data_IF_850064834414
#
_entry.id   IF_850064834414
#
_cell.length_a   1.000
_cell.length_b   1.000
_cell.length_c   1.000
_cell.angle_alpha   90.00
_cell.angle_beta   90.00
_cell.angle_gamma   90.00
#
_symmetry.space_group_name_H-M   'P 1'
#
loop_
_entity.id
_entity.type
_entity.pdbx_description
1 polymer ?
#
# COMPACT_ATOMS: atom_id res chain seq x y z
N UNK A 1 38.40 3.15 -3.58
CA UNK A 1 37.20 4.03 -3.56
C UNK A 1 37.06 5.20 -4.87
N UNK A 2 38.61 5.74 -5.31
CA UNK A 2 38.33 6.04 -6.54
C UNK A 2 38.30 5.52 -8.30
N UNK A 3 38.17 4.01 -8.17
CA UNK A 3 37.96 3.30 -9.16
C UNK A 3 35.96 2.90 -9.38
N UNK A 4 35.55 3.81 -8.26
CA UNK A 4 33.76 3.38 -8.50
C UNK A 4 33.18 4.62 -9.03
N UNK A 5 34.02 6.13 -8.73
CA UNK A 5 33.37 7.16 -9.11
C UNK A 5 33.55 6.92 -10.55
N UNK A 6 34.29 6.19 -11.53
CA UNK A 6 33.89 6.42 -13.20
C UNK A 6 32.95 5.41 -13.65
N UNK A 7 32.15 4.47 -12.03
CA UNK A 7 31.29 3.82 -13.03
C UNK A 7 29.88 4.28 -12.36
N UNK A 8 30.16 5.16 -11.46
CA UNK A 8 28.26 5.72 -10.88
C UNK A 8 28.13 6.87 -11.59
N UNK A 9 27.06 6.83 -12.59
CA UNK A 9 26.37 7.78 -12.40
C UNK A 9 25.72 8.39 -11.62
N UNK A 10 26.08 9.80 -11.51
CA UNK A 10 25.28 10.55 -10.31
C UNK A 10 24.22 10.89 -10.60
N UNK A 11 23.24 10.52 -9.89
CA UNK A 11 21.16 10.94 -10.10
C UNK A 11 20.96 12.59 -10.76
N UNK A 12 20.72 12.52 -12.25
CA UNK A 12 20.87 13.81 -12.54
C UNK A 12 19.58 13.58 -13.65
N UNK A 13 18.72 14.63 -13.76
CA UNK A 13 17.18 14.75 -14.58
C UNK A 13 17.53 14.43 -15.93
N UNK A 14 16.33 13.58 -16.70
CA UNK A 14 16.75 12.96 -18.08
C UNK A 14 16.37 13.93 -18.95
N UNK A 15 15.40 14.91 -18.18
CA UNK A 15 14.27 15.76 -19.14
C UNK A 15 14.25 17.59 -17.95
N UNK A 16 14.19 18.30 -18.87
CA UNK A 16 14.27 19.48 -18.61
C UNK A 16 12.35 19.74 -17.44
N UNK A 17 12.34 20.74 -16.62
CA UNK A 17 11.53 20.33 -15.46
C UNK A 17 9.85 21.00 -16.47
N UNK A 18 10.79 21.66 -17.69
CA UNK A 18 9.73 22.33 -18.39
C UNK A 18 8.47 21.20 -19.77
N UNK A 19 9.78 20.00 -19.76
CA UNK A 19 9.02 19.15 -20.54
C UNK A 19 7.83 18.83 -20.30
N UNK A 20 6.76 18.61 -21.21
CA UNK A 20 5.80 17.89 -20.89
C UNK A 20 5.26 16.67 -20.57
N UNK A 21 6.66 15.45 -20.37
CA UNK A 21 6.99 14.08 -20.46
C UNK A 21 7.47 14.26 -19.35
N UNK A 22 8.02 15.05 -18.56
CA UNK A 22 8.85 15.03 -17.39
C UNK A 22 7.94 14.36 -16.36
N UNK A 23 8.45 13.39 -15.48
CA UNK A 23 8.08 12.60 -14.19
C UNK A 23 8.33 13.27 -12.85
N UNK A 24 7.72 13.61 -11.86
CA UNK A 24 8.65 13.71 -11.05
C UNK A 24 7.42 12.22 -10.07
N UNK A 25 8.57 10.97 -9.56
CA UNK A 25 8.59 9.85 -9.15
C UNK A 25 9.14 10.24 -7.75
N UNK A 26 8.37 9.37 -7.09
CA UNK A 26 8.69 9.17 -5.73
C UNK A 26 8.83 7.54 -4.93
N UNK A 27 9.83 6.73 -4.60
CA UNK A 27 10.03 5.50 -3.99
C UNK A 27 9.42 5.23 -2.93
N UNK A 28 8.46 3.98 -2.98
CA UNK A 28 8.24 3.52 -1.45
C UNK A 28 8.58 2.09 -1.43
N UNK A 29 8.28 1.53 -0.40
CA UNK A 29 8.58 0.17 0.15
C UNK A 29 7.73 -0.66 1.46
N UNK A 30 8.06 -1.47 1.62
CA UNK A 30 7.77 -2.14 2.36
C UNK A 30 8.66 -3.60 3.02
N UNK A 31 9.25 -2.97 4.04
CA UNK A 31 10.65 -3.18 4.21
C UNK A 31 11.16 -3.40 6.04
N UNK A 32 11.88 -3.58 6.50
CA UNK A 32 12.35 -3.78 8.05
C UNK A 32 13.93 -3.70 7.88
N UNK A 33 14.20 -3.33 9.05
CA UNK A 33 16.23 -3.22 9.39
C UNK A 33 16.36 -4.58 9.39
N UNK A 34 15.48 -5.93 9.57
CA UNK A 34 16.50 -7.00 8.90
C UNK A 34 16.75 -7.36 7.62
N UNK A 35 15.82 -6.84 6.78
CA UNK A 35 16.70 -7.01 4.99
C UNK A 35 16.95 -5.87 4.54
N UNK A 36 16.65 -4.71 5.20
CA UNK A 36 17.98 -3.35 4.62
C UNK A 36 18.79 -3.06 6.18
N UNK A 37 19.99 -2.97 5.69
CA UNK A 37 20.69 -1.88 6.53
C UNK A 37 20.42 -0.32 6.51
N UNK A 38 20.95 0.81 7.33
CA UNK A 38 21.20 1.79 7.81
C UNK A 38 19.97 2.84 8.19
N UNK A 39 19.43 1.99 8.12
CA UNK A 39 17.68 2.69 8.67
C UNK A 39 17.86 3.93 10.06
N UNK A 40 17.57 4.84 10.28
CA UNK A 40 18.03 5.51 11.42
C UNK A 40 17.45 4.49 12.76
N UNK A 41 18.71 5.04 13.58
CA UNK A 41 18.59 4.21 15.23
C UNK A 41 17.37 5.46 15.86
N UNK A 42 17.60 6.51 15.80
CA UNK A 42 17.22 7.72 16.73
C UNK A 42 15.61 7.48 15.97
N UNK A 43 14.55 7.56 17.26
CA UNK A 43 13.04 7.40 17.09
C UNK A 43 12.41 8.69 16.37
N UNK A 44 13.25 9.99 16.55
CA UNK A 44 12.74 11.26 16.58
C UNK A 44 13.42 10.96 14.71
N UNK A 45 14.00 10.60 13.99
CA UNK A 45 14.70 10.74 13.09
C UNK A 45 13.95 9.85 12.31
N UNK A 46 13.60 8.76 12.94
CA UNK A 46 12.38 7.57 12.03
C UNK A 46 11.24 7.92 11.95
N UNK A 47 10.70 8.88 12.89
CA UNK A 47 9.21 9.07 12.88
C UNK A 47 9.26 9.89 11.72
N UNK A 48 9.90 11.48 11.29
CA UNK A 48 10.42 11.73 10.70
C UNK A 48 10.33 11.40 9.14
N UNK A 49 10.99 10.21 9.12
CA UNK A 49 10.70 9.70 8.11
C UNK A 49 9.78 8.54 7.64
N UNK A 50 8.46 8.90 8.53
CA UNK A 50 7.41 7.82 8.56
C UNK A 50 7.62 6.29 8.71
N UNK A 51 8.62 6.13 9.45
CA UNK A 51 9.33 5.01 9.97
C UNK A 51 8.84 4.76 11.02
N UNK A 52 8.00 3.13 11.45
CA UNK A 52 7.21 2.64 12.76
C UNK A 52 7.91 1.40 13.25
N UNK A 53 7.85 1.86 14.92
CA UNK A 53 8.56 0.19 15.19
C UNK A 53 7.63 -0.62 15.54
N UNK A 54 8.01 -2.25 14.84
CA UNK A 54 8.04 -3.50 15.24
C UNK A 54 8.28 -3.82 16.15
N UNK A 55 8.03 -5.42 16.58
CA UNK A 55 8.61 -5.89 17.81
C UNK A 55 10.21 -5.70 17.76
N UNK A 56 11.56 -6.40 16.58
CA UNK A 56 12.63 -5.93 17.16
C UNK A 56 13.53 -5.46 16.04
N UNK A 57 12.66 -5.09 14.87
CA UNK A 57 13.24 -4.16 13.81
C UNK A 57 12.24 -2.82 13.67
N UNK A 58 13.00 -1.53 13.03
CA UNK A 58 12.35 -0.44 12.33
C UNK A 58 11.78 -1.04 10.92
N UNK A 59 10.50 -0.75 10.83
CA UNK A 59 9.43 -0.61 9.71
C UNK A 59 9.26 0.50 8.63
N UNK A 60 9.90 0.08 7.77
CA UNK A 60 9.00 0.86 6.58
C UNK A 60 8.09 0.80 5.89
N UNK A 61 6.90 0.91 6.72
CA UNK A 61 5.67 0.74 5.82
C UNK A 61 4.91 2.30 4.55
N UNK A 62 6.05 2.93 3.75
CA UNK A 62 5.79 3.39 2.86
C UNK A 62 4.87 3.67 1.95
N UNK A 63 4.95 2.26 1.18
CA UNK A 63 3.60 1.56 0.37
C UNK A 63 2.22 2.18 0.52
N UNK A 64 2.27 1.45 1.60
CA UNK A 64 0.72 1.71 2.27
C UNK A 64 0.46 3.14 2.80
N UNK A 65 1.38 4.19 2.85
CA UNK A 65 0.92 5.24 3.37
C UNK A 65 0.76 6.17 1.67
N UNK A 66 1.53 5.44 0.61
CA UNK A 66 1.40 6.12 -0.32
C UNK A 66 0.35 5.96 -1.08
N UNK A 67 -0.60 4.78 -0.90
CA UNK A 67 -1.92 4.23 -1.11
C UNK A 67 -2.91 5.08 -0.36
N UNK A 68 -2.47 4.84 0.65
CA UNK A 68 -3.54 6.21 1.68
C UNK A 68 -4.08 7.45 1.48
N UNK A 69 -2.85 7.75 0.94
CA UNK A 69 -2.88 9.49 0.46
C UNK A 69 -3.12 10.31 -0.82
N UNK A 70 -3.01 8.72 -1.85
CA UNK A 70 -3.64 8.55 -3.25
C UNK A 70 -5.00 8.20 -3.17
N UNK A 71 -5.64 7.54 -2.03
CA UNK A 71 -7.18 7.44 -2.32
C UNK A 71 -7.63 8.65 -1.49
N UNK A 72 -6.97 9.07 -1.03
CA UNK A 72 -7.55 10.54 0.19
C UNK A 72 -7.70 11.24 -0.55
N UNK A 73 -6.62 12.16 -1.54
CA UNK A 73 -6.78 13.27 -2.41
C UNK A 73 -7.63 13.01 -3.79
N UNK A 74 -8.13 11.57 -3.78
CA UNK A 74 -8.53 11.20 -5.39
C UNK A 74 -10.15 11.79 -5.63
N UNK A 75 -10.54 12.41 -6.63
CA UNK A 75 -11.60 13.42 -6.90
C UNK A 75 -12.49 12.63 -7.79
N UNK A 76 -12.28 11.93 -8.61
CA UNK A 76 -13.16 11.62 -10.33
C UNK A 76 -13.02 10.22 -9.89
N UNK A 77 -12.14 9.38 -10.13
CA UNK A 77 -12.30 8.11 -10.08
C UNK A 77 -10.99 7.10 -9.42
N UNK A 78 -11.05 5.67 -9.15
CA UNK A 78 -9.92 4.79 -8.94
C UNK A 78 -10.11 3.60 -9.61
N UNK A 79 -8.49 3.26 -10.20
CA UNK A 79 -8.81 2.27 -10.75
C UNK A 79 -7.83 1.07 -10.11
N UNK A 80 -7.54 0.29 -10.04
CA UNK A 80 -7.16 -1.02 -8.97
C UNK A 80 -6.99 -2.08 -10.17
N UNK A 81 -5.99 -2.74 -10.36
CA UNK A 81 -5.31 -4.09 -11.14
C UNK A 81 -4.66 -4.58 -9.88
N UNK A 82 -4.87 -5.89 -8.94
CA UNK A 82 -4.31 -6.66 -7.91
C UNK A 82 -4.38 -7.82 -7.82
N UNK A 83 -3.55 -8.78 -7.55
CA UNK A 83 -3.37 -10.00 -7.23
C UNK A 83 -4.48 -10.41 -6.11
N UNK A 84 -4.11 -9.52 -4.84
CA UNK A 84 -5.07 -9.65 -4.20
C UNK A 84 -6.03 -8.10 -4.04
N UNK A 85 -7.24 -8.57 -2.70
CA UNK A 85 -8.29 -7.37 -2.49
C UNK A 85 -8.53 -8.02 -1.48
N UNK A 86 -8.25 -7.61 -0.33
CA UNK A 86 -8.45 -8.00 1.05
C UNK A 86 -7.77 -7.11 2.31
N UNK A 87 -8.25 -6.73 3.92
CA UNK A 87 -7.67 -5.90 4.31
C UNK A 87 -8.44 -5.87 4.91
N UNK A 88 -8.49 -4.24 6.30
CA UNK A 88 -9.05 -3.98 6.82
C UNK A 88 -9.94 -4.47 8.03
N UNK A 89 -9.47 -5.69 8.08
CA UNK A 89 -10.11 -6.81 8.98
C UNK A 89 -10.52 -6.01 10.33
N UNK A 90 -10.21 -5.07 11.08
CA UNK A 90 -10.84 -4.25 11.98
C UNK A 90 -12.04 -4.05 12.22
N UNK A 91 -13.07 -3.78 10.57
CA UNK A 91 -14.06 -3.10 9.96
C UNK A 91 -14.65 -4.38 9.34
N UNK A 92 -14.37 -5.74 10.01
CA UNK A 92 -15.39 -6.77 9.22
C UNK A 92 -15.89 -7.12 10.12
N UNK A 93 -17.33 -7.91 9.58
CA UNK A 93 -18.67 -8.35 10.69
C UNK A 93 -17.91 -10.08 11.55
N UNK A 94 -18.23 -9.94 12.78
CA UNK A 94 -17.78 -10.92 13.30
C UNK A 94 -19.04 -12.39 13.43
N UNK A 95 -18.65 -12.47 12.20
CA UNK A 95 -19.71 -14.13 11.66
C UNK A 95 -19.13 -15.08 11.26
N UNK A 96 -19.01 -15.65 12.72
CA UNK A 96 -18.54 -17.32 12.22
C UNK A 96 -16.51 -16.85 12.46
N UNK A 97 -16.33 -15.31 13.02
CA UNK A 97 -14.96 -14.92 13.21
C UNK A 97 -14.58 -13.91 14.29
N UNK A 98 -13.93 -13.91 15.20
CA UNK A 98 -13.29 -12.92 15.94
C UNK A 98 -12.11 -12.08 15.53
N UNK A 99 -12.37 -10.71 14.50
CA UNK A 99 -12.24 -9.95 14.04
C UNK A 99 -10.63 -9.66 13.84
N UNK A 100 -10.49 -9.45 15.72
CA UNK A 100 -9.18 -9.08 16.22
C UNK A 100 -8.20 -10.01 15.72
N UNK A 101 -8.42 -11.54 15.52
CA UNK A 101 -7.57 -12.54 15.19
C UNK A 101 -6.76 -12.27 13.86
N UNK A 102 -7.37 -12.08 13.02
CA UNK A 102 -7.37 -11.95 11.51
C UNK A 102 -5.79 -11.23 11.16
N UNK A 103 -6.15 -9.96 12.53
CA UNK A 103 -4.89 -8.97 11.57
C UNK A 103 -4.43 -8.10 10.64
N UNK A 104 -5.33 -8.48 9.20
CA UNK A 104 -5.30 -7.53 8.40
C UNK A 104 -5.46 -6.48 8.34
N UNK A 105 -4.88 -5.27 9.12
CA UNK A 105 -5.03 -4.12 9.86
C UNK A 105 -4.55 -3.64 8.83
N UNK A 106 -4.50 -2.95 7.87
CA UNK A 106 -3.96 -2.39 6.64
C UNK A 106 -5.45 -1.61 6.02
N UNK A 107 -5.11 -0.13 5.81
CA UNK A 107 -6.46 0.39 5.33
C UNK A 107 -7.44 0.69 4.19
N UNK A 108 -6.66 -0.19 3.45
CA UNK A 108 -6.58 0.78 1.76
C UNK A 108 -8.41 -0.24 1.32
N UNK A 109 -8.77 -1.25 1.92
CA UNK A 109 -10.41 -1.65 1.76
C UNK A 109 -11.18 -0.62 2.14
N UNK A 110 -10.87 -0.32 3.25
CA UNK A 110 -11.56 1.01 4.49
C UNK A 110 -11.40 2.26 3.61
N UNK A 111 -10.10 2.92 3.54
CA UNK A 111 -10.29 3.92 2.42
C UNK A 111 -11.40 4.37 1.16
N UNK A 112 -11.00 3.18 0.73
CA UNK A 112 -11.95 3.54 -0.42
C UNK A 112 -13.36 3.50 -0.25
N UNK A 113 -13.78 3.15 0.98
CA UNK A 113 -14.95 2.89 1.42
C UNK A 113 -15.73 4.23 1.74
N UNK A 114 -14.64 4.87 2.39
CA UNK A 114 -15.04 5.41 3.08
C UNK A 114 -15.01 6.98 2.21
N UNK A 115 -13.87 6.84 1.26
CA UNK A 115 -14.26 8.20 -0.01
C UNK A 115 -15.40 7.92 -0.52
N UNK A 116 -15.70 6.86 -1.16
CA UNK A 116 -17.13 6.63 -2.12
C UNK A 116 -17.65 7.38 -0.71
N UNK A 117 -17.87 6.65 0.35
CA UNK A 117 -19.35 7.83 1.05
C UNK A 117 -19.41 9.03 1.59
N UNK A 118 -17.46 9.78 1.44
CA UNK A 118 -17.76 11.19 1.21
C UNK A 118 -17.94 12.09 0.63
N UNK A 119 -17.74 11.39 -1.06
CA UNK A 119 -18.43 11.54 -2.61
C UNK A 119 -19.89 11.64 -2.65
N UNK A 120 -20.43 10.39 -1.88
CA UNK A 120 -21.87 10.69 -1.77
C UNK A 120 -22.80 11.41 -1.14
N UNK A 121 -22.56 11.42 0.14
CA UNK A 121 -22.53 12.83 1.32
C UNK A 121 -23.11 14.22 0.33
N UNK A 122 -21.27 14.25 -0.46
CA UNK A 122 -21.26 15.49 -1.27
C UNK A 122 -21.89 15.64 -2.09
N UNK A 123 -22.77 14.93 -2.79
CA UNK A 123 -23.27 14.39 -3.93
C UNK A 123 -22.70 14.67 -5.55
N UNK A 124 -21.01 14.11 -5.40
CA UNK A 124 -20.36 14.48 -6.08
C UNK A 124 -20.21 12.87 -6.81
N UNK A 125 -20.17 12.77 -8.07
CA UNK A 125 -19.93 11.55 -8.88
C UNK A 125 -18.17 11.32 -8.57
N UNK A 126 -18.11 9.95 -8.25
CA UNK A 126 -17.02 9.21 -7.94
C UNK A 126 -17.40 7.53 -8.51
N UNK A 127 -16.22 6.68 -8.71
CA UNK A 127 -16.26 5.69 -8.96
C UNK A 127 -15.22 5.17 -8.07
N UNK A 128 -15.18 3.50 -8.12
CA UNK A 128 -13.88 2.93 -7.99
C UNK A 128 -13.82 1.56 -8.43
N UNK A 129 -13.13 0.94 -9.61
CA UNK A 129 -13.12 -0.01 -10.33
C UNK A 129 -11.79 -0.98 -9.79
N UNK A 130 -12.08 -2.14 -9.16
CA UNK A 130 -10.85 -3.05 -8.86
C UNK A 130 -11.18 -4.97 -9.55
N UNK A 131 -10.26 -4.73 -10.31
CA UNK A 131 -9.80 -5.78 -11.26
C UNK A 131 -8.78 -6.91 -10.64
N UNK A 132 -9.47 -8.22 -10.11
CA UNK A 132 -8.46 -8.76 -9.37
C UNK A 132 -8.72 -10.50 -10.23
N UNK A 133 -7.84 -11.52 -9.97
CA UNK A 133 -7.91 -12.71 -10.67
C UNK A 133 -9.21 -13.39 -10.27
N UNK A 134 -9.70 -14.54 -11.21
CA UNK A 134 -11.08 -14.95 -10.43
C UNK A 134 -10.63 -16.18 -9.75
N UNK A 135 -9.31 -16.25 -9.11
CA UNK A 135 -8.84 -17.15 -8.02
C UNK A 135 -7.66 -16.35 -8.29
N UNK A 136 -6.99 -16.72 -6.91
CA UNK A 136 -5.26 -16.02 -6.72
C UNK A 136 -4.69 -17.19 -6.92
N UNK A 137 -3.12 -17.22 -7.65
CA UNK A 137 -2.63 -18.48 -8.18
C UNK A 137 -2.25 -19.56 -7.10
N UNK A 138 -2.66 -21.03 -7.66
CA UNK A 138 -3.00 -22.67 -7.48
C UNK A 138 -4.17 -23.05 -7.91
N UNK A 139 -4.33 -24.48 -6.91
CA UNK A 139 -5.44 -25.08 -6.82
C UNK A 139 -6.48 -24.84 -6.38
N UNK A 140 -8.11 -24.14 -6.82
CA UNK A 140 -8.74 -23.37 -6.73
C UNK A 140 -9.62 -24.07 -5.09
N UNK A 141 -9.36 -25.22 -5.17
CA UNK A 141 -9.50 -26.07 -3.87
C UNK A 141 -9.27 -26.64 -3.22
N UNK A 142 -7.63 -25.68 -3.02
CA UNK A 142 -6.63 -25.95 -2.13
C UNK A 142 -7.33 -24.91 -0.81
N UNK A 143 -7.01 -25.35 0.52
CA UNK A 143 -7.63 -24.47 1.58
C UNK A 143 -6.81 -23.25 2.04
N UNK A 144 -5.47 -22.79 1.20
CA UNK A 144 -4.98 -21.61 0.75
C UNK A 144 -6.06 -20.72 0.35
N UNK A 145 -6.21 -21.42 -1.20
CA UNK A 145 -6.74 -20.61 -2.01
C UNK A 145 -8.25 -19.88 -1.52
N UNK A 146 -9.35 -21.43 -0.77
CA UNK A 146 -10.33 -20.82 -0.32
C UNK A 146 -9.87 -19.58 0.95
N UNK A 147 -9.11 -20.33 1.78
CA UNK A 147 -8.98 -18.56 3.18
C UNK A 147 -8.85 -17.53 2.11
N UNK A 148 -8.55 -17.46 1.25
CA UNK A 148 -7.62 -15.78 0.83
C UNK A 148 -9.49 -15.47 0.08
N UNK A 149 -9.85 -16.35 -0.73
CA UNK A 149 -11.30 -15.93 -1.22
C UNK A 149 -12.24 -15.71 -0.17
N UNK A 150 -12.39 -16.53 1.45
CA UNK A 150 -13.26 -15.88 1.84
C UNK A 150 -12.95 -14.57 2.87
N UNK A 151 -11.00 -14.41 2.45
CA UNK A 151 -11.01 -12.96 3.41
C UNK A 151 -11.60 -11.85 1.58
N UNK A 152 -11.18 -12.16 0.24
CA UNK A 152 -11.52 -11.15 -0.25
C UNK A 152 -13.34 -11.28 -0.27
N UNK A 153 -13.82 -12.17 0.43
CA UNK A 153 -15.49 -11.92 -0.03
C UNK A 153 -15.83 -11.11 1.82
N UNK A 154 -15.12 -11.02 2.55
CA UNK A 154 -15.59 -9.88 4.00
C UNK A 154 -14.96 -8.68 3.77
N UNK A 155 -14.57 -8.45 2.81
CA UNK A 155 -13.61 -7.30 2.43
C UNK A 155 -14.85 -6.20 2.21
#
# INVERSE_FOLDING_TARGET
LRELSDIIITPSPVMFQEDHDVWNVQLFRSIDGGAAAGFPESPEVAAEAGLVSGKDNVIDRSIQDAYIHAIRRAKDFIYIENQYFLGSSFAWAADGITPEDINALHLIPKELSLKIVDKIEKGEKFRVYVVVPMWPEGIPESASVQAILDWQRRN
#
